data_IF_676278622457
#
_entry.id   IF_676278622457
#
_cell.length_a   1.000
_cell.length_b   1.000
_cell.length_c   1.000
_cell.angle_alpha   90.00
_cell.angle_beta   90.00
_cell.angle_gamma   90.00
#
_symmetry.space_group_name_H-M   'P 1'
#
loop_
_entity.id
_entity.type
_entity.pdbx_description
1 polymer ?
#
# COMPACT_ATOMS: atom_id res chain seq x y z
N UNK A 1 -21.63 -1.30 24.48
CA UNK A 1 -21.76 -0.67 23.55
C UNK A 1 -23.24 -1.21 22.97
N UNK A 2 -24.23 -0.47 23.08
CA UNK A 2 -25.64 -1.00 21.87
C UNK A 2 -25.13 -1.32 20.85
N UNK A 3 -25.67 -2.48 20.08
CA UNK A 3 -25.43 -3.09 18.80
C UNK A 3 -25.73 -1.87 17.94
N UNK A 4 -24.89 -1.35 17.26
CA UNK A 4 -24.79 -0.34 15.75
C UNK A 4 -24.21 1.02 16.48
N UNK A 5 -23.80 1.25 17.73
CA UNK A 5 -22.99 2.28 18.07
C UNK A 5 -21.89 2.35 17.32
N UNK A 6 -21.47 3.61 16.58
CA UNK A 6 -19.75 3.83 16.15
C UNK A 6 -19.24 4.21 17.19
N UNK A 7 -17.77 3.89 17.67
CA UNK A 7 -16.74 4.24 18.34
C UNK A 7 -16.23 5.89 18.02
N UNK A 8 -16.23 6.88 18.83
CA UNK A 8 -16.32 8.53 18.64
C UNK A 8 -15.10 8.35 18.35
N UNK A 9 -14.24 9.13 16.92
CA UNK A 9 -13.21 9.46 16.96
C UNK A 9 -12.26 10.18 18.07
N UNK A 10 -11.29 9.85 18.66
CA UNK A 10 -10.85 10.51 19.91
C UNK A 10 -9.12 11.07 19.38
N UNK A 11 -8.34 11.18 20.51
CA UNK A 11 -7.10 12.43 20.24
C UNK A 11 -5.90 11.15 19.64
N UNK A 12 -5.84 9.86 20.74
CA UNK A 12 -5.57 8.87 20.23
C UNK A 12 -5.26 8.27 19.02
N UNK A 13 -6.61 7.89 18.26
CA UNK A 13 -6.59 7.65 16.74
C UNK A 13 -5.85 8.68 15.77
N UNK A 14 -5.53 9.91 16.05
CA UNK A 14 -5.20 11.01 15.73
C UNK A 14 -3.71 10.97 15.60
N UNK A 15 -3.47 10.65 16.94
CA UNK A 15 -2.08 10.67 16.80
C UNK A 15 -1.47 8.50 16.41
N UNK A 16 -2.31 7.92 16.24
CA UNK A 16 -2.16 6.66 15.34
C UNK A 16 -1.34 6.85 13.96
N UNK A 17 -2.72 7.63 13.52
CA UNK A 17 -2.82 8.37 11.86
C UNK A 17 -1.84 9.40 11.48
N UNK A 18 -1.30 9.82 12.13
CA UNK A 18 -0.08 11.01 12.47
C UNK A 18 1.24 10.19 12.53
N UNK A 19 1.51 8.97 13.37
CA UNK A 19 2.34 8.61 13.34
C UNK A 19 2.33 7.08 12.44
N UNK A 20 1.43 7.06 11.55
CA UNK A 20 1.29 6.16 10.59
C UNK A 20 1.78 6.71 9.24
N UNK A 21 1.28 8.31 8.90
CA UNK A 21 1.73 8.89 7.96
C UNK A 21 3.02 9.29 7.81
N UNK A 22 3.74 9.28 9.37
CA UNK A 22 5.65 9.18 9.74
C UNK A 22 5.96 8.63 9.79
N UNK A 23 5.92 6.94 9.30
CA UNK A 23 6.59 5.84 9.25
C UNK A 23 6.70 5.55 7.51
N UNK A 24 5.75 6.22 6.94
CA UNK A 24 5.13 6.02 5.40
C UNK A 24 6.36 7.30 5.05
N UNK A 25 6.55 8.57 5.57
CA UNK A 25 7.03 9.57 5.55
C UNK A 25 9.14 8.81 5.33
N UNK A 26 9.29 8.70 6.94
CA UNK A 26 10.34 7.75 7.42
C UNK A 26 11.02 7.24 5.95
N UNK A 27 9.97 5.78 5.83
CA UNK A 27 10.24 5.28 4.75
C UNK A 27 11.18 5.15 3.61
N UNK A 28 10.46 6.26 2.89
CA UNK A 28 10.59 7.34 1.44
C UNK A 28 11.76 7.74 1.39
N UNK A 29 12.34 8.49 2.92
CA UNK A 29 13.25 8.84 3.33
C UNK A 29 14.70 7.72 3.08
N UNK A 30 14.00 6.36 3.97
CA UNK A 30 15.26 5.68 3.77
C UNK A 30 15.49 5.22 2.10
N UNK A 31 14.56 4.44 1.86
CA UNK A 31 14.71 4.29 0.45
C UNK A 31 15.14 5.21 -0.61
N UNK A 32 14.69 6.82 -0.77
CA UNK A 32 14.90 7.54 -1.37
C UNK A 32 15.61 8.96 -1.09
N UNK A 33 17.24 8.31 -0.31
CA UNK A 33 17.70 9.46 0.55
C UNK A 33 17.93 10.97 -0.40
N UNK A 34 18.18 10.71 -1.87
CA UNK A 34 18.32 11.50 -2.69
C UNK A 34 17.08 11.30 -3.73
N UNK A 35 16.14 11.60 -3.10
CA UNK A 35 14.90 12.00 -4.45
C UNK A 35 15.35 13.44 -4.92
N UNK A 36 15.74 12.93 -6.47
CA UNK A 36 16.32 13.89 -7.34
C UNK A 36 14.90 14.47 -8.28
N UNK A 37 14.81 15.49 -7.32
CA UNK A 37 13.87 16.49 -7.80
C UNK A 37 14.13 16.92 -9.08
N UNK A 38 15.79 17.25 -9.22
CA UNK A 38 16.54 17.71 -10.59
C UNK A 38 15.98 16.35 -11.82
N UNK A 39 15.86 15.40 -11.88
CA UNK A 39 15.04 14.50 -12.50
C UNK A 39 13.73 14.43 -13.07
N UNK A 40 12.40 14.55 -11.66
CA UNK A 40 11.25 14.69 -12.02
C UNK A 40 11.00 16.34 -12.72
N UNK A 41 11.56 17.41 -12.50
CA UNK A 41 11.95 18.53 -12.87
C UNK A 41 12.07 18.84 -14.63
N UNK A 42 13.31 17.75 -14.96
CA UNK A 42 13.46 17.74 -15.73
C UNK A 42 12.49 17.01 -16.92
N UNK A 43 11.77 15.63 -16.61
CA UNK A 43 10.75 14.55 -17.55
C UNK A 43 9.94 15.62 -17.38
N UNK A 44 9.37 16.70 -16.64
CA UNK A 44 8.06 17.21 -16.55
C UNK A 44 8.35 18.72 -17.29
N UNK A 45 9.39 19.09 -18.22
CA UNK A 45 10.14 20.22 -18.64
C UNK A 45 10.65 19.52 -20.42
N UNK A 46 10.56 18.57 -20.36
CA UNK A 46 10.96 17.66 -21.73
C UNK A 46 9.65 18.09 -23.07
N UNK A 47 8.89 18.50 -22.03
CA UNK A 47 7.28 18.92 -23.05
C UNK A 47 6.86 17.59 -23.93
N UNK A 48 7.19 16.16 -23.75
CA UNK A 48 6.60 14.59 -24.21
C UNK A 48 5.35 14.76 -23.05
N UNK A 49 4.09 14.61 -23.33
CA UNK A 49 3.37 14.33 -22.67
C UNK A 49 3.25 12.97 -21.67
N UNK A 50 4.11 12.09 -22.18
CA UNK A 50 4.33 10.57 -21.91
C UNK A 50 5.32 10.35 -20.59
N UNK A 51 6.21 10.89 -21.52
CA UNK A 51 7.28 11.39 -19.95
C UNK A 51 6.48 12.22 -18.72
N UNK A 52 5.94 13.40 -18.60
CA UNK A 52 4.80 14.13 -17.63
C UNK A 52 4.40 12.98 -16.70
N UNK A 53 3.50 12.29 -17.61
CA UNK A 53 2.86 11.41 -16.69
C UNK A 53 3.59 10.10 -16.39
N UNK A 54 4.61 9.57 -16.87
CA UNK A 54 5.39 8.53 -16.25
C UNK A 54 6.06 9.18 -14.92
N UNK A 55 6.80 10.28 -15.09
CA UNK A 55 7.31 10.82 -13.79
C UNK A 55 6.42 10.76 -12.37
N UNK A 56 5.15 11.54 -13.26
CA UNK A 56 3.76 11.88 -12.23
C UNK A 56 3.66 10.74 -11.51
N UNK A 57 3.84 9.67 -12.11
CA UNK A 57 3.31 7.87 -11.57
C UNK A 57 3.79 7.05 -10.81
N UNK A 58 5.54 7.59 -11.26
CA UNK A 58 6.79 7.16 -10.54
C UNK A 58 6.52 8.03 -9.28
N UNK A 59 6.48 9.47 -9.39
CA UNK A 59 6.26 10.18 -7.92
C UNK A 59 5.21 9.61 -6.87
N UNK A 60 3.87 9.39 -7.53
CA UNK A 60 3.29 8.72 -7.07
C UNK A 60 3.20 7.88 -6.48
N UNK A 61 3.61 6.46 -6.85
CA UNK A 61 4.10 5.21 -6.44
C UNK A 61 5.14 5.14 -5.21
N UNK A 62 6.15 6.45 -5.22
CA UNK A 62 7.18 6.45 -4.68
C UNK A 62 6.39 6.95 -3.04
N UNK A 63 6.00 8.23 -3.25
CA UNK A 63 5.16 9.15 -2.26
C UNK A 63 3.82 8.57 -1.28
N UNK A 64 2.88 8.06 -1.98
CA UNK A 64 1.93 7.48 -1.80
C UNK A 64 1.47 6.28 -1.25
N UNK A 65 2.50 5.54 -1.67
CA UNK A 65 2.48 3.77 -1.39
C UNK A 65 2.72 3.68 -0.19
N UNK A 66 3.96 3.81 0.64
CA UNK A 66 4.48 3.84 2.07
C UNK A 66 3.54 4.60 2.60
N UNK A 67 2.88 5.68 2.58
CA UNK A 67 1.53 6.65 3.37
C UNK A 67 0.64 5.89 3.24
N UNK A 68 -0.24 4.98 2.68
CA UNK A 68 -0.75 4.41 1.90
C UNK A 68 -1.04 3.10 2.69
N UNK A 69 0.07 2.45 2.89
CA UNK A 69 0.04 1.42 3.63
C UNK A 69 0.66 1.48 5.11
N UNK A 70 0.67 2.67 5.70
CA UNK A 70 0.62 2.96 6.69
C UNK A 70 -0.52 3.28 6.96
N UNK A 71 -1.25 4.04 6.67
CA UNK A 71 -2.55 4.27 6.49
C UNK A 71 -3.86 2.92 6.72
N UNK A 72 -3.30 1.86 6.10
CA UNK A 72 -3.77 0.56 5.94
C UNK A 72 -3.65 0.33 7.66
N UNK A 73 -2.73 -0.14 7.59
CA UNK A 73 -2.21 -0.92 8.90
C UNK A 73 -2.59 -0.13 10.01
N UNK A 74 -3.08 1.40 10.26
CA UNK A 74 -3.50 2.35 11.24
C UNK A 74 -4.87 2.16 11.20
N UNK A 75 -5.47 2.00 10.15
CA UNK A 75 -6.77 1.66 9.77
C UNK A 75 -7.11 0.18 11.01
N UNK A 76 -6.61 -0.99 10.62
CA UNK A 76 -6.91 -2.33 11.02
C UNK A 76 -6.37 -2.45 12.73
N UNK A 77 -5.21 -1.45 12.76
CA UNK A 77 -4.76 -1.39 14.06
C UNK A 77 -6.10 -0.39 15.54
N UNK A 78 -5.98 0.71 14.59
CA UNK A 78 -7.57 1.61 15.33
C UNK A 78 -8.84 0.65 15.94
N UNK A 79 -9.08 -0.46 14.53
CA UNK A 79 -10.32 -1.16 14.87
C UNK A 79 -9.86 -2.73 15.93
N UNK A 80 -8.97 -2.49 16.05
CA UNK A 80 -8.39 -3.85 16.97
C UNK A 80 -8.34 -3.16 18.41
N UNK A 81 -8.24 -2.03 18.70
CA UNK A 81 -7.96 -1.38 19.97
C UNK A 81 -9.77 -1.03 20.46
N UNK A 82 -9.34 -1.14 22.25
CA UNK A 82 -10.53 -1.34 22.84
C UNK A 82 -11.20 0.02 22.62
N UNK A 83 -12.60 -0.18 22.35
CA UNK A 83 -13.41 -1.45 22.88
C UNK A 83 -13.19 -2.34 21.77
N UNK A 84 -12.30 -3.68 22.34
CA UNK A 84 -12.61 -4.44 21.06
C UNK A 84 -13.33 -5.05 20.27
N UNK A 85 -13.85 -4.94 19.00
CA UNK A 85 -15.04 -5.68 18.53
C UNK A 85 -14.45 -7.24 18.17
N UNK A 86 -15.52 -8.50 18.63
CA UNK A 86 -15.45 -9.27 18.30
C UNK A 86 -14.14 -9.27 16.89
N UNK A 87 -13.67 -10.39 16.69
CA UNK A 87 -12.45 -10.35 15.51
C UNK A 87 -13.36 -10.52 14.25
N UNK A 88 -14.19 -11.83 14.58
CA UNK A 88 -15.35 -11.95 13.55
C UNK A 88 -16.21 -10.70 12.41
N UNK A 89 -16.59 -9.95 13.45
CA UNK A 89 -17.24 -8.23 13.23
C UNK A 89 -16.54 -7.58 13.05
N UNK A 90 -15.31 -7.31 13.37
CA UNK A 90 -14.04 -6.26 12.72
C UNK A 90 -13.84 -6.77 11.13
N UNK A 91 -13.46 -8.02 10.86
CA UNK A 91 -13.27 -8.66 9.62
C UNK A 91 -14.80 -8.87 8.59
N UNK A 92 -15.68 -7.94 9.07
CA UNK A 92 -16.89 -8.29 8.24
C UNK A 92 -17.22 -6.58 7.72
N UNK A 93 -16.78 -5.54 8.03
CA UNK A 93 -16.62 -3.98 7.52
C UNK A 93 -15.80 -3.97 6.16
N UNK A 94 -16.00 -3.57 5.12
CA UNK A 94 -15.95 -3.50 3.92
C UNK A 94 -14.05 -2.97 4.02
N UNK A 95 -14.26 -1.90 4.64
CA UNK A 95 -12.91 -0.80 4.76
C UNK A 95 -11.66 -1.82 5.46
N UNK A 96 -12.05 -2.18 6.64
CA UNK A 96 -10.87 -3.26 7.50
C UNK A 96 -10.85 -3.90 6.52
N UNK A 97 -11.60 -4.99 6.09
CA UNK A 97 -11.14 -6.20 5.24
C UNK A 97 -9.81 -5.93 4.29
N UNK A 98 -10.52 -4.83 3.37
CA UNK A 98 -9.67 -4.43 2.21
C UNK A 98 -8.60 -4.11 2.99
N UNK A 99 -8.20 -3.14 3.77
CA UNK A 99 -6.94 -2.70 4.90
C UNK A 99 -5.68 -4.22 4.99
N UNK A 100 -6.45 -5.30 5.90
CA UNK A 100 -5.92 -6.09 5.90
C UNK A 100 -5.60 -6.61 4.91
N UNK A 101 -6.36 -7.32 3.82
CA UNK A 101 -5.42 -7.60 2.97
C UNK A 101 -4.46 -7.00 2.34
N UNK A 102 -4.05 -5.34 2.43
CA UNK A 102 -3.38 -4.92 2.25
C UNK A 102 -2.24 -5.15 2.65
N UNK A 103 -2.22 -4.80 3.99
CA UNK A 103 -1.35 -5.03 5.14
C UNK A 103 -0.49 -6.78 4.71
N UNK A 104 -1.58 -7.93 4.87
CA UNK A 104 -1.02 -9.09 4.51
C UNK A 104 -0.14 -9.67 3.13
N UNK A 105 -0.78 -8.96 2.09
CA UNK A 105 0.12 -8.72 0.76
C UNK A 105 1.01 -8.22 1.12
N UNK A 106 1.18 -6.92 1.42
CA UNK A 106 2.53 -6.61 1.48
C UNK A 106 3.48 -7.55 2.88
N UNK A 107 3.08 -7.73 3.41
CA UNK A 107 3.79 -8.75 4.16
C UNK A 107 4.12 -10.14 3.72
N UNK A 108 3.33 -10.70 3.33
CA UNK A 108 3.85 -11.91 2.55
C UNK A 108 5.09 -11.22 1.51
N UNK A 109 4.66 -10.22 1.25
CA UNK A 109 6.05 -9.74 -0.07
C UNK A 109 7.21 -9.57 0.48
N UNK A 110 7.12 -9.09 1.49
CA UNK A 110 8.54 -8.52 2.33
C UNK A 110 8.83 -9.95 2.72
N UNK A 111 8.46 -10.74 3.47
CA UNK A 111 9.12 -12.14 3.62
C UNK A 111 9.51 -12.81 2.48
N UNK A 112 8.31 -13.18 1.66
CA UNK A 112 8.80 -14.09 0.43
C UNK A 112 10.37 -13.21 -0.41
N UNK A 113 10.31 -12.06 -0.35
CA UNK A 113 11.67 -11.02 -0.65
C UNK A 113 13.12 -11.36 0.26
N UNK A 114 12.83 -11.56 1.23
CA UNK A 114 13.51 -11.83 2.47
C UNK A 114 13.86 -12.88 2.55
N UNK A 115 13.19 -13.91 2.60
CA UNK A 115 13.17 -15.79 2.21
C UNK A 115 14.06 -15.37 0.74
N UNK A 116 13.92 -15.09 -0.47
CA UNK A 116 14.38 -15.04 -1.45
C UNK A 116 15.99 -14.85 -1.54
N UNK A 117 16.05 -13.50 -0.52
CA UNK A 117 17.77 -13.15 -0.59
C UNK A 117 18.56 -13.56 0.07
N UNK A 118 18.03 -14.12 1.37
CA UNK A 118 18.85 -15.09 2.41
C UNK A 118 19.06 -16.51 1.74
N UNK A 119 18.13 -17.40 0.89
CA UNK A 119 17.94 -18.46 0.55
C UNK A 119 18.85 -18.98 -1.03
N UNK A 120 18.52 -18.17 -1.77
CA UNK A 120 18.74 -18.42 -2.72
C UNK A 120 20.11 -17.00 -3.51
N UNK A 121 20.49 -16.07 -2.66
CA UNK A 121 21.71 -15.44 -2.75
C UNK A 121 23.07 -16.08 -2.63
N UNK A 122 23.12 -17.30 -1.79
CA UNK A 122 24.14 -17.46 -1.28
C UNK A 122 24.73 -18.72 -2.28
N UNK A 123 23.51 -19.07 -3.10
CA UNK A 123 23.80 -20.21 -4.24
C UNK A 123 23.85 -19.30 -5.74
N UNK A 124 23.09 -18.01 -6.10
CA UNK A 124 23.65 -17.36 -7.44
C UNK A 124 24.63 -16.16 -6.67
N UNK A 125 25.59 -16.22 -5.49
CA UNK A 125 26.75 -15.38 -5.06
C UNK A 125 27.56 -16.14 -5.81
N UNK A 126 27.94 -17.41 -6.20
CA UNK A 126 28.97 -17.96 -6.42
C UNK A 126 28.83 -17.25 -8.42
N UNK A 127 28.22 -16.62 -8.70
CA UNK A 127 28.21 -16.72 -10.49
C UNK A 127 28.35 -15.55 -11.12
N UNK A 128 28.47 -14.03 -9.83
CA UNK A 128 27.86 -12.77 -10.30
C UNK A 128 28.53 -11.71 -9.83
N UNK A 129 29.72 -10.74 -9.84
CA UNK A 129 29.36 -9.30 -9.59
C UNK A 129 28.18 -8.29 -9.53
N UNK A 130 27.42 -8.97 -10.18
CA UNK A 130 25.54 -8.51 -10.17
C UNK A 130 25.09 -7.83 -8.84
N UNK A 131 25.69 -8.00 -8.08
CA UNK A 131 25.24 -7.68 -6.09
C UNK A 131 25.11 -6.72 -6.26
N UNK A 132 26.38 -5.70 -6.96
CA UNK A 132 26.11 -4.31 -6.70
C UNK A 132 25.04 -3.65 -7.38
N UNK A 133 24.64 -3.96 -8.33
CA UNK A 133 23.09 -3.48 -8.97
C UNK A 133 22.12 -3.80 -8.39
N UNK A 134 22.19 -5.17 -7.37
CA UNK A 134 20.79 -5.69 -6.40
C UNK A 134 19.91 -4.60 -5.88
N UNK A 135 20.54 -3.23 -5.30
CA UNK A 135 19.18 -2.38 -4.81
C UNK A 135 18.39 -1.82 -5.84
N UNK A 136 18.61 -1.62 -7.16
CA UNK A 136 18.09 -1.20 -8.31
C UNK A 136 16.89 -2.27 -8.30
N UNK A 137 18.02 -3.30 -8.59
CA UNK A 137 16.49 -4.25 -9.43
C UNK A 137 15.63 -5.22 -7.91
N UNK A 138 16.18 -4.79 -6.94
CA UNK A 138 14.87 -5.07 -5.67
C UNK A 138 13.96 -3.78 -5.30
N UNK A 139 14.90 -2.65 -5.92
CA UNK A 139 13.63 -1.44 -5.78
C UNK A 139 12.50 -2.09 -7.42
N UNK A 140 13.44 -1.99 -8.66
CA UNK A 140 12.41 -2.52 -9.46
C UNK A 140 11.30 -3.35 -9.62
N UNK A 141 11.39 -4.72 -8.21
CA UNK A 141 11.18 -5.75 -8.38
C UNK A 141 10.39 -5.44 -7.54
N UNK A 142 9.75 -4.09 -6.46
CA UNK A 142 9.23 -3.95 -5.29
C UNK A 142 8.28 -3.08 -6.81
N UNK A 143 9.05 -1.99 -7.42
CA UNK A 143 7.96 -1.26 -7.99
C UNK A 143 7.30 -2.32 -9.05
N UNK A 144 7.39 -3.69 -9.80
CA UNK A 144 6.78 -3.91 -10.38
C UNK A 144 5.77 -5.14 -10.05
N UNK A 145 6.17 -5.56 -8.86
CA UNK A 145 5.25 -6.53 -7.79
C UNK A 145 3.91 -6.09 -7.27
N UNK A 146 4.64 -4.56 -6.33
CA UNK A 146 3.36 -3.38 -6.18
C UNK A 146 2.17 -3.75 -6.61
N UNK A 147 2.09 -3.30 -8.07
CA UNK A 147 0.61 -2.82 -9.23
C UNK A 147 0.30 -4.33 -8.98
N UNK A 148 1.32 -5.31 -9.17
CA UNK A 148 0.49 -6.73 -9.19
C UNK A 148 -0.05 -7.50 -8.18
N UNK A 149 0.10 -6.71 -6.89
CA UNK A 149 -0.22 -6.88 -5.70
C UNK A 149 -1.37 -6.30 -5.05
N UNK A 150 -1.71 -4.83 -5.26
CA UNK A 150 -2.25 -4.26 -5.77
C UNK A 150 -3.85 -5.07 -6.84
N UNK A 151 -3.72 -5.05 -7.76
CA UNK A 151 -4.52 -5.83 -8.04
C UNK A 151 -5.38 -7.14 -7.88
N UNK A 152 -4.49 -8.31 -7.18
CA UNK A 152 -4.93 -9.19 -6.46
C UNK A 152 -5.37 -9.10 -5.22
N UNK A 153 -5.08 -7.82 -4.40
CA UNK A 153 -5.76 -7.24 -3.18
C UNK A 153 -6.97 -6.89 -3.78
N UNK A 154 -7.32 -6.02 -4.40
CA UNK A 154 -8.55 -4.92 -5.04
C UNK A 154 -9.45 -6.23 -5.63
N UNK A 155 -8.95 -7.23 -6.38
CA UNK A 155 -10.07 -8.22 -6.76
C UNK A 155 -10.36 -9.39 -5.60
N UNK A 156 -9.51 -9.88 -4.61
CA UNK A 156 -9.76 -10.54 -3.36
C UNK A 156 -10.97 -9.62 -2.74
N UNK A 157 -10.81 -8.40 -2.43
CA UNK A 157 -11.56 -7.39 -1.69
C UNK A 157 -13.03 -6.96 -2.26
N UNK A 158 -13.20 -7.21 -3.77
CA UNK A 158 -14.32 -7.35 -4.51
C UNK A 158 -14.89 -8.05 -4.44
N UNK A 159 -14.44 -9.84 -4.93
CA UNK A 159 -14.57 -10.69 -4.54
C UNK A 159 -15.34 -11.09 -3.13
N UNK A 160 -14.19 -10.61 -2.05
CA UNK A 160 -15.21 -10.79 -1.05
C UNK A 160 -15.90 -9.63 -0.25
N UNK A 161 -16.50 -8.68 -1.56
CA UNK A 161 -17.57 -7.58 -1.51
C UNK A 161 -18.82 -8.49 -1.38
N UNK A 162 -18.16 -8.72 -3.16
CA UNK A 162 -20.01 -9.70 -4.07
C UNK A 162 -20.40 -10.67 -3.56
N UNK A 163 -19.64 -11.33 -2.57
CA UNK A 163 -19.94 -12.86 -2.37
C UNK A 163 -20.08 -12.88 -0.67
N UNK A 164 -20.38 -12.02 0.08
CA UNK A 164 -20.96 -11.90 1.76
C UNK A 164 -21.86 -11.37 1.82
N UNK A 165 -23.31 -12.04 1.54
CA UNK A 165 -24.46 -11.18 0.92
C UNK A 165 -25.30 -10.47 2.05
N UNK A 166 -24.65 -9.74 3.33
CA UNK A 166 -25.23 -9.10 4.48
C UNK A 166 -24.01 -8.37 4.94
N UNK A 167 -23.46 -7.68 4.36
CA UNK A 167 -22.42 -6.26 4.71
C UNK A 167 -22.99 -5.24 5.10
N UNK A 168 -24.00 -5.26 6.54
CA UNK A 168 -24.22 -3.44 6.21
C UNK A 168 -23.07 -3.25 6.90
N UNK A 169 -22.75 -2.05 6.20
CA UNK A 169 -21.61 -0.93 6.57
C UNK A 169 -22.33 -0.11 7.95
N UNK A 170 -21.33 -0.20 8.82
CA UNK A 170 -22.00 0.36 10.47
C UNK A 170 -22.30 1.83 9.72
N UNK A 171 -23.46 2.22 10.30
CA UNK A 171 -23.87 3.55 9.11
C UNK A 171 -22.96 4.75 10.27
N UNK A 172 -22.37 5.65 9.52
CA UNK A 172 -21.47 6.35 10.37
C UNK A 172 -20.27 6.33 11.00
N UNK A 173 -19.77 4.93 10.66
CA UNK A 173 -18.48 4.31 11.43
C UNK A 173 -17.31 4.78 10.55
N UNK A 174 -17.21 6.30 10.98
CA UNK A 174 -16.05 6.70 10.72
C UNK A 174 -14.73 5.91 10.28
N UNK A 175 -14.03 4.69 10.98
CA UNK A 175 -13.38 3.87 10.74
C UNK A 175 -13.26 3.40 9.01
N UNK A 176 -14.81 2.73 9.05
CA UNK A 176 -15.45 1.88 7.98
C UNK A 176 -14.81 2.68 6.76
N UNK A 177 -15.31 3.93 7.06
CA UNK A 177 -15.04 5.17 5.51
C UNK A 177 -13.56 5.14 5.54
N UNK A 178 -12.97 5.25 6.17
CA UNK A 178 -11.37 5.76 6.17
C UNK A 178 -11.02 4.68 5.25
N UNK A 179 -11.13 3.21 5.85
CA UNK A 179 -10.50 1.67 5.08
C UNK A 179 -11.32 1.92 3.80
N UNK A 180 -12.23 2.21 3.43
CA UNK A 180 -12.72 2.63 2.42
C UNK A 180 -12.56 3.54 1.24
N UNK A 181 -11.61 4.39 1.89
CA UNK A 181 -10.93 5.79 1.05
C UNK A 181 -9.74 5.51 0.84
N UNK A 182 -8.93 4.90 1.95
CA UNK A 182 -7.62 4.32 1.85
C UNK A 182 -7.92 3.36 0.56
N UNK A 183 -8.42 2.09 0.91
CA UNK A 183 -8.77 1.40 -0.20
C UNK A 183 -8.95 1.92 -1.83
N UNK A 184 -9.76 2.47 -2.16
CA UNK A 184 -10.15 3.31 -3.03
C UNK A 184 -9.02 3.75 -3.87
N UNK A 185 -8.30 4.77 -2.98
CA UNK A 185 -6.98 5.48 -3.40
C UNK A 185 -5.85 4.27 -4.00
N UNK A 186 -5.65 3.23 -3.12
CA UNK A 186 -5.41 1.85 -3.48
C UNK A 186 -5.34 1.51 -5.40
N UNK A 187 -6.94 1.15 -5.54
CA UNK A 187 -7.48 0.82 -6.64
C UNK A 187 -7.35 2.39 -7.65
N UNK A 188 -7.37 3.34 -7.20
CA UNK A 188 -6.65 4.50 -8.67
C UNK A 188 -5.22 3.99 -8.78
N UNK A 189 -4.34 3.51 -7.65
CA UNK A 189 -3.13 3.52 -8.20
C UNK A 189 -3.04 1.76 -8.95
N UNK A 190 -3.72 1.25 -8.90
CA UNK A 190 -3.72 -0.08 -9.76
C UNK A 190 -3.35 -0.04 -11.18
N UNK A 191 -3.95 0.78 -11.78
CA UNK A 191 -3.63 0.88 -13.20
C UNK A 191 -2.64 1.53 -13.48
N UNK A 192 -1.78 2.16 -12.75
CA UNK A 192 -0.39 3.77 -13.02
C UNK A 192 0.21 2.63 -13.53
N UNK A 193 0.81 1.39 -13.32
CA UNK A 193 2.12 0.54 -13.62
C UNK A 193 1.38 -0.54 -14.92
N UNK A 194 0.44 -0.82 -15.45
CA UNK A 194 -0.73 -1.17 -16.33
C UNK A 194 -0.13 -0.37 -17.82
N UNK A 195 -0.20 1.49 -17.31
CA UNK A 195 -0.27 2.16 -18.43
C UNK A 195 1.04 2.76 -18.36
N UNK A 196 1.89 2.63 -17.20
CA UNK A 196 3.86 2.71 -17.30
C UNK A 196 4.03 1.72 -18.70
N UNK A 197 4.04 0.23 -18.37
CA UNK A 197 4.32 -0.43 -19.02
C UNK A 197 3.95 -0.62 -20.47
N UNK A 198 2.65 -0.04 -20.58
CA UNK A 198 2.45 0.18 -22.00
C UNK A 198 2.80 1.07 -23.09
N UNK A 199 2.95 2.49 -21.98
CA UNK A 199 3.93 3.66 -22.66
C UNK A 199 5.45 3.31 -23.07
N UNK A 200 6.03 2.42 -22.50
CA UNK A 200 7.56 2.07 -22.31
C UNK A 200 7.95 0.67 -23.67
N UNK A 201 6.58 0.15 -23.90
CA UNK A 201 6.99 -0.79 -24.81
C UNK A 201 5.56 -1.02 -26.29
#
# INVERSE_FOLDING_TARGET
MAPGRCRPFGVLDVMILVGSVSVGLGVIRAIFPEIRWDYFARELQSGDLSDAIVACMELWLILASPILLGLSAATVAIRLRRPRPSLRRALRSPGVQGCSWIVLGFASAIVLLLGWSTLAGPLLNRTVDVLAELPGLLGMALLVSLPASSFAIVAGWATASAFLPRRRACPGCWIDRLGLAVCGLWCLSSPLPIFFLLVMF
#
